data_IF_283525151876
#
_entry.id   IF_283525151876
#
_cell.length_a   1.000
_cell.length_b   1.000
_cell.length_c   1.000
_cell.angle_alpha   90.00
_cell.angle_beta   90.00
_cell.angle_gamma   90.00
#
_symmetry.space_group_name_H-M   'P 1'
#
loop_
_entity.id
_entity.type
_entity.pdbx_description
1 polymer ?
#
# COMPACT_ATOMS: atom_id res chain seq x y z
N UNK A 1 -52.66 22.63 50.02
CA UNK A 1 -51.53 22.52 49.28
C UNK A 1 -50.41 21.79 50.14
N UNK A 2 -49.65 20.87 49.21
CA UNK A 2 -49.00 19.84 48.67
C UNK A 2 -49.27 18.53 48.20
N UNK A 3 -49.49 18.71 46.71
CA UNK A 3 -49.35 17.74 45.83
C UNK A 3 -48.56 17.94 44.56
N UNK A 4 -47.67 18.18 44.61
CA UNK A 4 -46.77 18.78 43.73
C UNK A 4 -44.95 18.46 43.97
N UNK A 5 -44.72 16.83 44.15
CA UNK A 5 -43.04 16.58 44.23
C UNK A 5 -43.08 15.45 44.06
N UNK A 6 -43.91 14.51 43.32
CA UNK A 6 -43.77 13.06 42.69
C UNK A 6 -44.01 12.67 41.00
N UNK A 7 -43.75 13.76 40.33
CA UNK A 7 -43.60 13.77 39.13
C UNK A 7 -42.21 14.25 37.79
N UNK A 8 -41.28 14.66 38.85
CA UNK A 8 -39.91 14.90 38.47
C UNK A 8 -39.15 13.78 38.73
N UNK A 9 -39.05 12.29 39.16
CA UNK A 9 -37.88 11.46 39.35
C UNK A 9 -38.68 10.40 38.53
N UNK A 10 -39.19 10.67 37.39
CA UNK A 10 -39.74 9.73 36.25
C UNK A 10 -38.95 9.98 34.94
N UNK A 11 -38.40 11.18 34.68
CA UNK A 11 -38.00 11.69 33.72
C UNK A 11 -36.43 11.48 33.52
N UNK A 12 -36.03 10.90 33.91
CA UNK A 12 -34.70 10.58 33.99
C UNK A 12 -34.26 8.90 33.51
N UNK A 13 -34.91 8.03 33.39
CA UNK A 13 -35.03 6.68 32.52
C UNK A 13 -36.02 6.61 31.64
N UNK A 14 -35.90 6.98 30.43
CA UNK A 14 -36.09 6.49 29.23
C UNK A 14 -34.81 7.15 28.38
N UNK A 15 -33.64 6.75 28.38
CA UNK A 15 -33.00 6.13 27.18
C UNK A 15 -33.32 4.38 27.38
N UNK A 16 -34.23 4.16 26.70
CA UNK A 16 -34.86 2.44 26.54
C UNK A 16 -34.88 2.60 24.67
N UNK A 17 -33.79 1.97 24.51
CA UNK A 17 -33.57 1.18 23.36
C UNK A 17 -35.18 1.29 22.50
N UNK A 18 -34.99 1.85 21.58
CA UNK A 18 -34.88 1.87 20.04
C UNK A 18 -34.09 0.85 19.27
N UNK A 19 -34.94 -0.39 19.74
CA UNK A 19 -34.65 -1.65 19.07
C UNK A 19 -35.30 -1.51 17.72
N UNK A 20 -33.82 -0.78 16.45
CA UNK A 20 -34.39 -0.62 15.25
C UNK A 20 -34.95 -1.56 14.55
N UNK A 21 -36.40 -2.35 13.90
CA UNK A 21 -36.99 -2.94 13.97
C UNK A 21 -36.54 -4.09 12.30
N UNK A 22 -35.40 -3.56 12.10
CA UNK A 22 -34.88 -3.97 10.89
C UNK A 22 -33.54 -5.15 10.99
N UNK A 23 -33.37 -5.78 11.95
CA UNK A 23 -32.69 -6.58 12.05
C UNK A 23 -34.00 -7.24 12.89
N UNK A 24 -33.86 -9.06 12.59
CA UNK A 24 -34.28 -9.74 12.75
C UNK A 24 -33.34 -10.95 13.39
N UNK A 25 -34.16 -11.86 14.38
CA UNK A 25 -33.05 -12.11 14.82
C UNK A 25 -33.26 -14.14 14.20
N UNK A 26 -34.11 -14.34 13.24
CA UNK A 26 -34.14 -15.66 12.26
C UNK A 26 -34.83 -15.06 10.64
N UNK A 27 -33.50 -15.81 9.98
CA UNK A 27 -33.84 -15.94 8.25
C UNK A 27 -35.13 -16.33 7.77
N UNK A 28 -35.82 -15.70 6.97
CA UNK A 28 -37.03 -16.17 6.51
C UNK A 28 -36.66 -17.37 5.43
N UNK A 29 -37.75 -18.05 5.45
CA UNK A 29 -37.49 -20.03 4.93
C UNK A 29 -36.39 -19.52 3.84
N UNK A 30 -37.20 -18.83 3.35
CA UNK A 30 -36.96 -19.00 1.45
C UNK A 30 -35.57 -18.29 1.17
N UNK A 31 -35.42 -17.23 1.26
CA UNK A 31 -34.17 -16.37 1.38
C UNK A 31 -32.88 -16.67 1.43
N UNK A 32 -32.09 -16.29 0.61
CA UNK A 32 -30.26 -17.00 1.21
C UNK A 32 -29.69 -15.17 1.15
N UNK A 33 -28.70 -15.73 2.53
CA UNK A 33 -28.00 -14.65 2.36
C UNK A 33 -26.76 -14.57 1.48
N UNK A 34 -26.27 -13.10 1.13
CA UNK A 34 -25.79 -12.61 0.52
C UNK A 34 -24.46 -12.80 0.88
N UNK A 35 -24.18 -12.35 1.99
CA UNK A 35 -22.96 -12.12 3.12
C UNK A 35 -23.44 -12.86 4.36
N UNK A 36 -22.31 -13.70 5.15
CA UNK A 36 -22.60 -14.01 6.19
C UNK A 36 -21.17 -13.91 7.05
N UNK A 37 -21.09 -12.89 8.13
CA UNK A 37 -19.70 -12.71 8.83
C UNK A 37 -20.00 -13.58 10.10
N UNK A 38 -18.87 -14.85 10.12
CA UNK A 38 -18.58 -15.63 10.72
C UNK A 38 -18.21 -14.82 12.33
N UNK A 39 -17.24 -14.18 12.25
CA UNK A 39 -16.40 -13.77 13.21
C UNK A 39 -17.09 -11.97 13.50
N UNK A 40 -17.25 -11.74 15.33
CA UNK A 40 -17.60 -10.85 15.52
C UNK A 40 -16.51 -9.38 14.86
N UNK A 41 -16.61 -9.16 13.97
CA UNK A 41 -15.83 -7.99 12.94
C UNK A 41 -16.25 -6.90 12.95
N UNK A 42 -16.06 -5.48 12.75
CA UNK A 42 -16.41 -4.26 11.98
C UNK A 42 -16.52 -4.31 10.69
N UNK A 43 -17.98 -4.02 10.13
CA UNK A 43 -17.88 -4.24 8.48
C UNK A 43 -18.99 -3.13 8.35
N UNK A 44 -18.52 -2.86 6.65
CA UNK A 44 -19.73 -2.25 6.19
C UNK A 44 -20.33 -2.33 5.20
N UNK A 45 -21.75 -2.79 5.20
CA UNK A 45 -22.30 -3.12 3.28
C UNK A 45 -23.26 -2.27 2.49
N UNK A 46 -23.16 -1.86 1.85
CA UNK A 46 -23.93 -1.03 0.87
C UNK A 46 -25.10 -2.17 0.18
N UNK A 47 -26.32 -1.58 -0.07
CA UNK A 47 -27.17 -2.19 -1.01
C UNK A 47 -27.80 -1.22 -1.63
N UNK A 48 -28.43 -1.56 -3.04
CA UNK A 48 -28.97 -0.70 -3.47
C UNK A 48 -29.39 -1.24 -4.87
N UNK A 49 -30.90 -0.99 -5.59
CA UNK A 49 -30.88 -1.11 -6.79
C UNK A 49 -30.72 0.01 -7.74
N UNK A 50 -30.51 0.19 -8.85
CA UNK A 50 -30.25 1.34 -9.91
C UNK A 50 -31.61 1.91 -10.18
N UNK A 51 -31.69 2.92 -9.79
CA UNK A 51 -33.17 3.41 -9.79
C UNK A 51 -33.36 4.79 -10.77
N UNK A 52 -32.14 5.65 -11.29
CA UNK A 52 -31.77 6.55 -11.95
C UNK A 52 -31.98 7.94 -10.55
N UNK A 53 -32.15 7.93 -10.06
CA UNK A 53 -32.53 9.02 -9.00
C UNK A 53 -31.31 9.62 -8.99
N UNK A 54 -31.11 10.80 -8.53
CA UNK A 54 -30.03 11.81 -7.99
C UNK A 54 -29.70 11.07 -6.49
N UNK A 55 -30.90 10.86 -5.57
CA UNK A 55 -30.42 10.37 -4.48
C UNK A 55 -29.34 8.68 -4.52
N UNK A 56 -29.72 7.79 -5.52
CA UNK A 56 -29.12 6.87 -5.65
C UNK A 56 -27.28 6.69 -6.72
N UNK A 57 -27.67 7.87 -7.53
CA UNK A 57 -26.16 8.24 -7.98
C UNK A 57 -25.00 9.42 -7.00
N UNK A 58 -25.64 9.40 -6.05
CA UNK A 58 -25.10 10.59 -4.84
C UNK A 58 -24.83 9.05 -3.80
N UNK A 59 -25.86 8.23 -3.57
CA UNK A 59 -25.18 6.44 -3.02
C UNK A 59 -24.36 6.15 -3.46
N UNK A 60 -24.06 5.85 -4.47
CA UNK A 60 -23.19 5.76 -5.50
C UNK A 60 -21.75 6.16 -5.47
N UNK A 61 -21.75 7.64 -5.29
CA UNK A 61 -21.03 8.17 -5.49
C UNK A 61 -19.97 8.29 -3.96
N UNK A 62 -21.14 8.14 -2.48
CA UNK A 62 -20.44 8.36 -0.97
C UNK A 62 -19.90 7.07 -0.90
N UNK A 63 -20.75 5.94 -1.27
CA UNK A 63 -20.23 4.49 -1.10
C UNK A 63 -18.68 4.09 -1.75
N UNK A 64 -18.06 4.66 -3.32
CA UNK A 64 -17.38 4.38 -3.41
C UNK A 64 -16.00 5.53 -3.19
N UNK A 65 -16.24 6.67 -2.38
CA UNK A 65 -15.44 7.72 -1.20
C UNK A 65 -15.53 7.05 -0.23
N UNK A 66 -16.43 5.90 0.68
CA UNK A 66 -15.97 5.21 1.71
C UNK A 66 -15.37 4.29 1.32
N UNK A 67 -15.45 3.25 0.50
CA UNK A 67 -14.33 2.18 -0.24
C UNK A 67 -12.84 3.12 0.17
N UNK A 68 -12.90 4.54 -0.57
CA UNK A 68 -11.35 4.86 -0.75
C UNK A 68 -11.05 5.86 0.14
N UNK A 69 -12.13 5.78 1.36
CA UNK A 69 -11.21 6.22 3.10
C UNK A 69 -11.37 5.15 3.36
N UNK A 70 -12.11 3.74 3.35
CA UNK A 70 -11.85 2.99 4.32
C UNK A 70 -11.18 1.46 4.15
N UNK A 71 -11.52 1.61 2.92
CA UNK A 71 -11.14 0.56 2.24
C UNK A 71 -9.53 0.43 1.60
N UNK A 72 -8.67 1.36 1.48
CA UNK A 72 -7.03 1.52 1.55
C UNK A 72 -6.39 2.06 2.61
N UNK A 73 -7.29 2.08 3.51
CA UNK A 73 -6.24 2.48 5.05
C UNK A 73 -6.79 1.58 6.09
N UNK A 74 -7.60 1.19 6.10
CA UNK A 74 -8.22 -0.17 7.48
C UNK A 74 -8.34 -1.40 6.92
N UNK A 75 -7.27 -2.15 6.74
CA UNK A 75 -7.46 -3.54 5.98
C UNK A 75 -8.17 -4.52 6.72
N UNK A 76 -8.80 -4.11 7.81
CA UNK A 76 -9.14 -5.48 8.37
C UNK A 76 -10.72 -5.19 8.78
N UNK A 77 -11.18 -4.42 7.55
CA UNK A 77 -12.83 -3.25 7.51
C UNK A 77 -13.35 -3.40 6.36
N UNK A 78 -13.84 -5.14 6.08
CA UNK A 78 -14.16 -5.27 4.95
C UNK A 78 -15.65 -4.13 4.81
N UNK A 79 -16.07 -4.18 3.43
CA UNK A 79 -16.73 -3.10 2.62
C UNK A 79 -17.16 -3.62 1.46
N UNK A 80 -18.33 -4.35 1.26
CA UNK A 80 -18.98 -4.87 0.86
C UNK A 80 -19.97 -3.77 0.10
N UNK A 81 -21.03 -4.35 -1.27
CA UNK A 81 -21.69 -3.73 -1.71
C UNK A 81 -22.58 -4.85 -2.35
N UNK A 82 -23.84 -5.61 -1.89
CA UNK A 82 -24.76 -6.72 -1.91
C UNK A 82 -25.43 -6.28 -3.31
N UNK A 83 -25.71 -4.82 -3.33
CA UNK A 83 -26.48 -4.80 -4.53
C UNK A 83 -28.00 -4.85 -4.29
N UNK A 84 -28.43 -5.47 -4.99
CA UNK A 84 -30.16 -6.28 -5.28
C UNK A 84 -30.48 -7.06 -4.09
N UNK A 85 -29.36 -7.60 -3.49
CA UNK A 85 -29.59 -8.61 -2.81
C UNK A 85 -30.18 -8.38 -1.37
N UNK A 86 -30.98 -9.26 -0.53
CA UNK A 86 -31.99 -9.15 0.56
C UNK A 86 -31.84 -8.94 1.84
N UNK A 87 -30.48 -10.14 1.96
CA UNK A 87 -30.02 -10.93 3.19
C UNK A 87 -28.26 -10.40 3.60
N UNK A 88 -28.52 -10.56 4.62
CA UNK A 88 -26.93 -10.34 5.60
C UNK A 88 -26.97 -10.54 6.62
N UNK A 89 -26.11 -11.58 7.43
CA UNK A 89 -26.20 -12.10 8.61
C UNK A 89 -24.51 -11.97 9.47
N UNK A 90 -24.96 -11.19 10.40
CA UNK A 90 -23.98 -10.57 11.25
C UNK A 90 -23.89 -11.56 12.26
N UNK A 91 -22.82 -12.03 13.01
CA UNK A 91 -22.35 -12.54 14.34
C UNK A 91 -21.62 -11.24 14.90
N UNK A 92 -21.72 -10.64 15.80
CA UNK A 92 -21.88 -9.93 17.14
C UNK A 92 -21.22 -10.47 18.16
N UNK A 93 -20.38 -9.54 19.10
CA UNK A 93 -19.92 -10.54 20.60
C UNK A 93 -20.96 -11.21 21.55
N UNK A 94 -22.24 -10.45 21.45
CA UNK A 94 -23.38 -10.88 22.30
C UNK A 94 -24.80 -11.47 21.43
N UNK A 95 -24.59 -11.51 20.28
CA UNK A 95 -25.77 -11.86 19.50
C UNK A 95 -25.80 -12.09 18.08
N UNK A 96 -26.19 -12.88 17.50
CA UNK A 96 -26.74 -12.71 15.68
C UNK A 96 -28.08 -11.97 15.53
N UNK A 97 -27.92 -11.32 14.07
CA UNK A 97 -28.23 -10.00 13.66
C UNK A 97 -28.58 -10.39 12.34
N UNK A 98 -30.03 -10.26 11.49
CA UNK A 98 -29.64 -10.23 10.06
C UNK A 98 -30.50 -9.40 9.87
N UNK A 99 -29.96 -8.53 9.04
CA UNK A 99 -30.79 -7.51 8.13
C UNK A 99 -31.88 -8.44 6.93
N UNK A 100 -32.98 -7.85 7.11
CA UNK A 100 -33.93 -7.91 5.52
C UNK A 100 -34.07 -6.96 5.26
N UNK A 101 -33.35 -6.60 3.98
CA UNK A 101 -34.10 -5.37 2.91
C UNK A 101 -35.47 -5.02 3.07
N UNK A 102 -36.15 -6.29 2.59
CA UNK A 102 -37.51 -5.69 2.36
C UNK A 102 -38.99 -4.83 3.28
N UNK A 103 -38.25 -5.27 4.73
CA UNK A 103 -38.45 -4.34 5.93
C UNK A 103 -38.04 -2.86 6.25
N UNK A 104 -36.66 -2.56 5.63
CA UNK A 104 -36.01 -1.64 4.91
C UNK A 104 -37.20 -0.08 4.55
N UNK A 105 -38.33 -0.82 3.62
CA UNK A 105 -39.02 -0.02 2.37
C UNK A 105 -38.05 1.58 2.29
N UNK A 106 -36.57 1.27 1.92
CA UNK A 106 -35.85 1.62 1.37
C UNK A 106 -34.88 1.29 -0.20
N UNK A 107 -34.75 2.42 -1.08
CA UNK A 107 -34.57 1.73 -2.19
C UNK A 107 -32.52 0.94 -2.36
N UNK A 108 -32.33 2.24 -1.29
CA UNK A 108 -30.73 1.80 -1.01
C UNK A 108 -30.44 2.17 0.71
N UNK A 109 -29.00 2.06 0.62
CA UNK A 109 -28.48 2.04 2.05
C UNK A 109 -27.54 1.71 2.24
N UNK A 110 -26.53 1.67 3.67
CA UNK A 110 -25.39 1.24 3.79
C UNK A 110 -25.75 0.71 5.55
N UNK A 111 -25.39 -0.55 6.25
CA UNK A 111 -25.15 -1.06 7.05
C UNK A 111 -23.81 -1.05 7.92
N UNK A 112 -24.10 -1.19 9.15
CA UNK A 112 -22.48 -0.83 9.70
C UNK A 112 -22.37 -1.37 10.60
N UNK A 113 -21.49 -2.61 11.08
CA UNK A 113 -21.02 -3.41 12.26
C UNK A 113 -19.96 -2.54 12.81
N UNK A 114 -19.85 -2.66 13.95
CA UNK A 114 -18.60 -2.77 15.10
C UNK A 114 -18.20 -4.01 15.33
N UNK A 115 -19.08 -4.76 15.29
CA UNK A 115 -18.79 -6.28 15.91
C UNK A 115 -19.05 -6.61 17.20
N UNK A 116 -19.55 -5.37 17.64
CA UNK A 116 -19.96 -5.78 19.38
C UNK A 116 -21.30 -5.39 19.48
N UNK A 117 -21.69 -4.18 18.96
CA UNK A 117 -23.06 -3.72 19.50
C UNK A 117 -23.83 -3.79 18.20
N UNK A 118 -25.32 -3.49 18.05
CA UNK A 118 -26.34 -4.25 17.43
C UNK A 118 -26.07 -3.20 15.67
N UNK A 119 -26.08 -3.63 14.67
CA UNK A 119 -25.62 -3.34 13.62
C UNK A 119 -26.90 -2.14 13.32
N UNK A 120 -26.34 -0.53 12.41
CA UNK A 120 -26.86 0.22 12.72
C UNK A 120 -27.06 0.40 10.70
N UNK A 121 -28.40 0.76 10.06
CA UNK A 121 -28.90 0.83 9.06
C UNK A 121 -28.66 2.50 8.97
N UNK A 122 -27.95 2.86 8.03
CA UNK A 122 -28.04 4.46 7.52
C UNK A 122 -28.52 4.53 6.00
N UNK A 123 -29.32 5.44 5.69
CA UNK A 123 -30.05 5.40 4.53
C UNK A 123 -29.91 7.20 3.59
N UNK A 124 -29.39 8.13 4.82
CA UNK A 124 -29.01 9.34 4.22
C UNK A 124 -27.41 9.19 3.55
N UNK A 125 -27.23 8.96 2.30
CA UNK A 125 -25.48 9.24 2.10
C UNK A 125 -24.58 10.31 2.42
N UNK A 126 -25.22 11.40 2.68
CA UNK A 126 -24.58 12.09 3.14
C UNK A 126 -23.86 11.97 4.96
N UNK A 127 -24.50 11.07 5.32
CA UNK A 127 -24.17 10.80 6.65
C UNK A 127 -23.13 9.40 6.87
N UNK A 128 -22.43 8.98 5.12
CA UNK A 128 -21.98 7.50 5.91
C UNK A 128 -20.92 7.83 6.63
N UNK A 129 -19.73 8.45 6.00
CA UNK A 129 -18.60 8.43 6.23
C UNK A 129 -18.65 9.18 8.03
N UNK A 130 -19.75 9.96 8.33
CA UNK A 130 -19.45 10.74 9.97
C UNK A 130 -20.26 9.60 10.71
N UNK A 131 -20.72 8.39 10.31
CA UNK A 131 -21.36 7.55 10.93
C UNK A 131 -20.38 6.25 10.97
N UNK A 132 -19.98 6.03 10.28
CA UNK A 132 -18.48 5.42 10.37
C UNK A 132 -17.34 5.24 11.19
N UNK A 133 -17.23 6.70 10.91
CA UNK A 133 -16.36 7.57 11.96
C UNK A 133 -16.28 6.97 13.57
N UNK A 134 -17.83 7.65 13.98
CA UNK A 134 -18.06 7.96 15.24
C UNK A 134 -18.55 6.44 15.47
N UNK A 135 -19.01 5.47 14.98
CA UNK A 135 -19.55 4.30 14.98
C UNK A 135 -18.43 3.27 15.46
N UNK A 136 -17.36 3.31 14.82
CA UNK A 136 -16.26 2.56 15.20
C UNK A 136 -15.29 3.13 16.11
N UNK A 137 -15.03 4.21 16.46
CA UNK A 137 -14.48 5.57 17.13
C UNK A 137 -13.48 5.32 16.68
N UNK A 138 -13.40 5.64 15.48
CA UNK A 138 -12.06 5.93 14.26
C UNK A 138 -11.81 7.46 14.57
N UNK A 139 -10.76 7.87 15.71
CA UNK A 139 -10.75 8.89 15.96
C UNK A 139 -10.20 9.79 14.44
N UNK A 140 -9.85 11.20 14.54
CA UNK A 140 -9.82 12.27 13.53
C UNK A 140 -8.09 11.66 12.76
N UNK A 141 -8.35 10.71 12.16
CA UNK A 141 -7.55 10.44 10.78
C UNK A 141 -7.61 11.19 9.55
N UNK A 142 -8.32 12.23 9.53
CA UNK A 142 -8.51 13.32 8.61
C UNK A 142 -6.86 13.83 7.57
N UNK A 143 -6.30 13.55 8.08
CA UNK A 143 -4.59 13.70 7.87
C UNK A 143 -4.16 12.55 7.14
N UNK A 144 -4.68 11.59 7.49
CA UNK A 144 -4.28 10.14 6.70
C UNK A 144 -5.21 9.58 5.44
N UNK A 145 -6.25 10.35 5.32
CA UNK A 145 -6.83 10.36 4.11
C UNK A 145 -6.53 11.27 3.31
N UNK A 146 -6.67 10.89 1.81
CA UNK A 146 -6.69 12.27 0.80
C UNK A 146 -8.07 12.77 0.58
N UNK A 147 -8.05 14.22 0.87
CA UNK A 147 -9.21 14.92 0.89
C UNK A 147 -9.67 14.09 -0.59
N UNK A 148 -10.88 14.01 -0.94
CA UNK A 148 -11.54 13.06 -1.56
C UNK A 148 -11.48 14.75 -3.24
N UNK A 149 -11.30 14.13 -3.98
CA UNK A 149 -10.62 14.83 -5.46
C UNK A 149 -12.16 15.47 -5.64
N UNK A 150 -12.24 17.04 -5.63
CA UNK A 150 -13.27 17.83 -5.56
C UNK A 150 -13.07 18.14 -7.34
N UNK A 151 -13.68 17.16 -7.94
CA UNK A 151 -13.39 17.02 -9.41
C UNK A 151 -13.52 18.94 -9.95
N UNK A 152 -14.22 19.82 -8.87
CA UNK A 152 -13.56 21.21 -9.01
C UNK A 152 -12.38 22.05 -9.25
N UNK A 153 -11.40 20.95 -8.38
CA UNK A 153 -10.26 21.10 -8.08
C UNK A 153 -9.16 20.94 -9.74
N UNK A 154 -9.44 21.14 -10.83
CA UNK A 154 -8.11 21.03 -11.76
C UNK A 154 -7.56 22.16 -11.61
N UNK A 155 -6.60 22.49 -10.55
CA UNK A 155 -5.18 22.82 -10.68
C UNK A 155 -4.22 22.01 -11.94
N UNK A 156 -3.76 23.06 -12.24
CA UNK A 156 -2.68 22.05 -13.95
C UNK A 156 -1.79 21.23 -13.10
N UNK A 157 -1.54 20.37 -13.17
CA UNK A 157 -0.22 19.27 -12.94
C UNK A 157 1.07 20.29 -12.40
N UNK A 158 1.48 20.92 -13.76
CA UNK A 158 2.69 21.62 -13.63
C UNK A 158 2.27 23.13 -12.65
N UNK A 159 1.19 23.84 -12.67
CA UNK A 159 1.18 24.67 -11.17
C UNK A 159 1.34 23.88 -9.85
N UNK A 160 1.34 22.69 -9.99
CA UNK A 160 1.11 21.62 -8.55
C UNK A 160 2.79 21.55 -8.23
N UNK A 161 3.67 21.34 -9.59
CA UNK A 161 5.05 20.93 -10.48
C UNK A 161 5.71 22.43 -9.20
N UNK A 162 5.09 23.36 -10.32
CA UNK A 162 5.60 25.18 -9.43
C UNK A 162 5.50 25.06 -8.21
N UNK A 163 4.03 24.35 -7.28
CA UNK A 163 4.01 24.71 -6.02
C UNK A 163 4.62 24.32 -4.95
N UNK A 164 5.30 22.44 -5.65
CA UNK A 164 5.77 22.01 -5.21
C UNK A 164 7.43 22.41 -5.05
N UNK A 165 7.67 22.94 -6.15
CA UNK A 165 9.17 23.42 -6.58
C UNK A 165 9.28 24.91 -5.49
N UNK A 166 8.29 25.53 -4.66
CA UNK A 166 8.59 26.20 -4.20
C UNK A 166 8.15 26.21 -2.33
N UNK A 167 8.66 25.36 -2.21
CA UNK A 167 8.80 24.43 -0.99
C UNK A 167 9.87 24.93 -0.11
N UNK A 168 9.98 25.31 0.78
CA UNK A 168 11.15 25.99 1.35
C UNK A 168 11.74 25.48 2.70
N UNK A 169 11.21 23.66 2.83
CA UNK A 169 11.38 23.47 4.17
C UNK A 169 12.66 22.86 4.36
N UNK A 170 13.38 23.23 5.47
CA UNK A 170 14.85 22.86 5.97
C UNK A 170 14.63 21.52 6.32
N UNK A 171 14.91 20.29 6.33
CA UNK A 171 15.27 19.16 6.94
C UNK A 171 16.26 19.35 7.86
N UNK A 172 16.01 19.07 9.10
CA UNK A 172 17.04 18.91 10.55
C UNK A 172 17.67 17.43 10.15
N UNK A 173 18.75 17.63 10.70
CA UNK A 173 19.30 16.18 11.02
C UNK A 173 18.77 15.30 11.45
N UNK A 174 18.15 15.41 12.28
CA UNK A 174 16.82 14.47 13.06
C UNK A 174 15.88 13.71 11.95
N UNK A 175 15.19 14.99 11.13
CA UNK A 175 14.39 14.35 10.20
C UNK A 175 15.19 13.53 9.16
N UNK A 176 16.34 13.69 8.71
CA UNK A 176 17.33 13.17 7.74
C UNK A 176 17.27 11.73 7.96
N UNK A 177 17.98 11.63 9.45
CA UNK A 177 18.20 10.08 10.01
C UNK A 177 16.95 9.28 10.43
N UNK A 178 15.69 9.83 10.72
CA UNK A 178 14.67 9.02 10.61
C UNK A 178 13.47 8.73 9.75
N UNK A 179 14.14 9.91 8.26
CA UNK A 179 13.37 9.71 7.49
C UNK A 179 13.77 7.99 6.34
N UNK A 180 15.66 8.45 6.66
CA UNK A 180 16.20 6.98 5.60
C UNK A 180 16.04 5.88 6.76
N UNK A 181 16.00 6.02 7.82
CA UNK A 181 15.83 4.33 8.23
C UNK A 181 14.34 4.07 8.34
N UNK A 182 13.09 4.90 8.22
CA UNK A 182 11.54 4.59 7.97
C UNK A 182 11.09 4.55 7.06
N UNK A 183 11.11 5.27 6.15
CA UNK A 183 9.90 5.76 5.02
C UNK A 183 10.29 4.93 3.78
N UNK A 184 11.44 3.41 3.85
CA UNK A 184 11.00 2.20 3.15
C UNK A 184 10.67 2.50 1.74
N UNK A 185 11.43 3.32 0.71
CA UNK A 185 10.89 3.70 -0.37
C UNK A 185 11.93 3.10 -1.47
N UNK A 186 11.85 2.95 -2.71
CA UNK A 186 12.35 2.60 -3.58
C UNK A 186 14.32 3.58 -3.65
N UNK A 187 13.49 4.53 -2.75
CA UNK A 187 15.15 5.52 -2.98
C UNK A 187 15.72 5.54 -1.56
N UNK A 188 15.33 4.99 -0.80
CA UNK A 188 15.74 4.85 0.54
C UNK A 188 15.35 3.31 0.89
N UNK A 189 16.07 2.46 0.31
CA UNK A 189 15.39 0.62 0.75
C UNK A 189 15.91 0.52 1.84
N UNK A 190 15.07 -0.05 2.97
CA UNK A 190 15.28 -0.41 4.36
C UNK A 190 17.30 -1.52 4.20
N UNK A 191 17.94 -1.42 4.66
CA UNK A 191 18.98 -2.40 4.86
C UNK A 191 18.83 -3.28 6.01
N UNK A 192 18.56 -4.44 5.33
CA UNK A 192 18.11 -5.73 6.58
C UNK A 192 19.75 -6.50 6.76
N UNK A 193 20.02 -6.32 8.12
CA UNK A 193 20.93 -7.04 8.21
C UNK A 193 21.81 -8.18 8.06
N UNK A 194 20.58 -9.18 7.74
CA UNK A 194 21.04 -10.29 6.89
C UNK A 194 20.78 -10.51 6.24
N UNK A 195 19.90 -9.72 5.04
CA UNK A 195 19.70 -9.50 3.54
C UNK A 195 19.88 -8.98 2.60
N UNK A 196 20.54 -8.05 2.95
CA UNK A 196 21.44 -6.91 2.65
C UNK A 196 23.06 -7.49 2.49
N UNK A 197 23.50 -7.77 1.74
CA UNK A 197 25.12 -7.91 1.90
C UNK A 197 25.76 -6.65 1.31
N UNK A 198 26.48 -6.25 2.87
CA UNK A 198 27.41 -5.56 2.65
C UNK A 198 29.04 -6.36 2.19
N UNK A 199 29.44 -5.25 0.94
CA UNK A 199 30.57 -5.64 0.24
C UNK A 199 31.59 -4.69 0.96
N UNK A 200 33.11 -5.50 1.58
CA UNK A 200 34.17 -4.51 2.05
C UNK A 200 34.38 -3.40 1.36
N UNK A 201 34.08 -3.55 -0.53
CA UNK A 201 34.36 -2.15 -1.32
C UNK A 201 33.19 -1.44 -1.84
N UNK A 202 33.93 -0.34 -2.12
CA UNK A 202 33.09 1.28 -2.43
C UNK A 202 32.97 0.86 -3.72
N UNK A 203 33.55 0.14 -4.74
CA UNK A 203 33.42 -0.29 -5.77
C UNK A 203 33.24 -1.45 -6.21
N UNK A 204 32.16 -2.33 -7.35
CA UNK A 204 31.50 -3.22 -7.40
C UNK A 204 31.25 -3.72 -9.10
N UNK A 205 31.19 -4.39 -9.49
CA UNK A 205 31.21 -5.39 -10.68
C UNK A 205 29.75 -6.49 -10.71
N UNK A 206 29.05 -6.67 -11.52
CA UNK A 206 28.09 -7.12 -12.27
C UNK A 206 28.30 -7.91 -13.27
N UNK A 207 27.91 -8.95 -13.18
CA UNK A 207 28.55 -9.65 -14.74
C UNK A 207 27.20 -10.74 -14.71
N UNK A 208 26.64 -11.16 -15.86
CA UNK A 208 26.03 -12.24 -16.14
C UNK A 208 26.83 -13.66 -16.89
N UNK A 209 26.13 -14.48 -17.06
CA UNK A 209 26.50 -15.63 -17.63
C UNK A 209 25.66 -16.52 -18.24
N UNK A 210 25.23 -17.30 -19.34
CA UNK A 210 24.33 -18.36 -19.34
C UNK A 210 24.73 -19.64 -18.65
N UNK A 211 25.86 -20.03 -18.09
CA UNK A 211 26.39 -20.58 -17.44
C UNK A 211 27.26 -21.11 -16.49
N UNK A 212 26.74 -22.36 -15.55
CA UNK A 212 27.15 -22.22 -13.13
C UNK A 212 28.85 -22.16 -13.80
N UNK A 213 29.48 -22.66 -14.72
CA UNK A 213 31.14 -22.55 -15.02
C UNK A 213 31.56 -20.86 -15.31
N UNK A 214 30.67 -19.81 -15.65
CA UNK A 214 30.94 -18.75 -15.62
C UNK A 214 32.12 -18.40 -16.93
N UNK A 215 31.52 -19.27 -17.94
CA UNK A 215 32.32 -19.63 -19.14
C UNK A 215 31.29 -18.26 -20.31
N UNK A 216 30.58 -18.50 -20.52
CA UNK A 216 30.05 -17.79 -21.42
C UNK A 216 29.05 -16.34 -21.57
N UNK A 217 29.63 -15.21 -21.24
CA UNK A 217 29.50 -14.31 -20.28
C UNK A 217 28.00 -13.64 -21.56
N UNK A 218 27.27 -13.07 -20.62
CA UNK A 218 26.08 -11.86 -21.40
C UNK A 218 27.22 -10.72 -21.72
N UNK A 219 26.50 -10.32 -22.65
CA UNK A 219 26.79 -8.98 -23.08
C UNK A 219 26.86 -7.84 -21.92
N UNK A 220 25.78 -7.70 -20.46
CA UNK A 220 25.20 -6.90 -19.73
C UNK A 220 26.24 -6.89 -18.84
N UNK A 221 27.05 -5.96 -18.29
CA UNK A 221 27.05 -5.37 -16.95
C UNK A 221 27.21 -4.05 -16.80
N UNK A 222 27.32 -3.84 -15.11
CA UNK A 222 27.06 -2.96 -14.69
C UNK A 222 28.30 -2.85 -13.58
N UNK A 223 29.13 -1.71 -13.27
CA UNK A 223 29.55 -0.86 -12.48
C UNK A 223 28.47 -0.61 -11.29
N UNK A 224 29.17 -0.54 -9.89
CA UNK A 224 28.50 0.56 -9.08
C UNK A 224 29.54 1.17 -8.12
N UNK A 225 29.16 2.08 -7.83
CA UNK A 225 29.88 2.86 -6.63
C UNK A 225 29.54 3.38 -5.71
N UNK A 226 29.99 2.90 -4.29
CA UNK A 226 29.21 3.53 -3.23
C UNK A 226 29.99 4.49 -2.29
N UNK A 227 29.63 4.81 -1.36
CA UNK A 227 30.18 5.67 -0.60
C UNK A 227 30.53 4.94 0.93
N UNK A 228 31.45 5.63 1.53
CA UNK A 228 31.88 4.94 2.96
C UNK A 228 30.40 4.41 3.97
N UNK A 229 29.24 4.83 3.75
CA UNK A 229 28.10 4.33 4.23
C UNK A 229 27.48 3.56 3.41
N UNK A 230 28.63 3.00 2.36
CA UNK A 230 27.21 1.66 1.80
C UNK A 230 26.04 2.51 1.04
N UNK A 231 25.75 3.72 0.44
CA UNK A 231 24.73 4.00 -0.10
C UNK A 231 25.47 4.71 -1.77
N UNK A 232 24.20 4.37 -2.74
CA UNK A 232 24.75 4.01 -4.03
C UNK A 232 25.43 5.64 -4.37
N UNK A 233 26.47 5.99 -4.91
CA UNK A 233 26.96 7.08 -5.53
C UNK A 233 26.92 7.24 -7.13
N UNK A 234 27.05 5.64 -8.00
CA UNK A 234 26.93 5.97 -9.17
C UNK A 234 26.92 4.83 -9.87
N UNK A 235 25.71 4.23 -10.47
CA UNK A 235 25.63 2.87 -11.19
C UNK A 235 26.03 3.42 -12.61
N UNK A 236 26.84 2.47 -13.53
CA UNK A 236 26.98 2.22 -14.86
C UNK A 236 26.41 0.78 -15.16
N UNK A 237 26.07 1.53 -16.42
CA UNK A 237 25.39 -0.20 -17.49
C UNK A 237 25.96 0.25 -18.62
N UNK A 238 26.82 -1.28 -18.83
CA UNK A 238 27.72 -1.47 -19.87
C UNK A 238 27.11 -2.70 -20.70
N UNK A 239 27.01 -2.44 -21.81
CA UNK A 239 27.18 -3.41 -22.93
C UNK A 239 27.59 -3.37 -24.23
N UNK A 240 28.08 -4.66 -24.25
CA UNK A 240 29.56 -5.25 -25.44
C UNK A 240 30.61 -4.29 -24.94
N UNK A 241 30.91 -4.37 -23.91
CA UNK A 241 32.26 -3.59 -23.47
C UNK A 241 31.91 -1.52 -23.23
N UNK A 242 31.12 -1.20 -24.00
CA UNK A 242 30.47 0.26 -24.15
C UNK A 242 29.80 0.69 -22.77
N UNK A 243 29.25 2.04 -22.38
CA UNK A 243 28.62 2.37 -20.99
C UNK A 243 27.89 3.18 -21.89
N UNK A 244 26.68 2.72 -21.28
CA UNK A 244 25.22 2.92 -22.68
C UNK A 244 24.17 3.72 -21.50
N UNK A 245 23.80 3.76 -20.16
CA UNK A 245 23.12 4.55 -19.37
C UNK A 245 24.13 4.35 -18.08
N UNK A 246 23.53 5.30 -17.68
CA UNK A 246 24.16 5.85 -16.03
C UNK A 246 23.35 6.39 -14.70
N UNK A 247 23.75 6.39 -13.53
CA UNK A 247 22.48 7.12 -12.21
C UNK A 247 23.26 7.23 -11.31
N UNK A 248 23.62 8.59 -11.45
CA UNK A 248 24.56 9.27 -10.28
C UNK A 248 23.37 9.89 -9.02
N UNK A 249 23.88 9.76 -8.07
CA UNK A 249 23.15 10.54 -6.62
C UNK A 249 23.62 11.38 -5.85
N UNK A 250 22.96 12.59 -5.70
CA UNK A 250 23.62 13.57 -5.13
C UNK A 250 23.13 13.67 -4.21
N UNK A 251 23.54 14.02 -2.65
CA UNK A 251 23.12 14.13 -1.79
C UNK A 251 23.76 14.89 -0.93
N UNK A 252 22.47 15.63 0.35
CA UNK A 252 23.37 16.59 0.79
C UNK A 252 23.61 15.99 2.26
N UNK A 253 24.54 17.14 2.99
CA UNK A 253 25.78 16.67 4.30
C UNK A 253 24.92 15.64 5.17
N UNK A 254 23.42 15.01 5.58
CA UNK A 254 22.76 14.56 5.93
C UNK A 254 22.37 13.74 5.59
N UNK A 255 23.01 13.34 4.07
CA UNK A 255 22.58 12.28 3.27
C UNK A 255 21.28 11.82 2.95
N UNK A 256 20.40 12.70 3.29
CA UNK A 256 18.99 13.16 1.89
C UNK A 256 19.74 13.16 0.45
N UNK A 257 18.73 11.99 -0.15
CA UNK A 257 19.24 12.72 -1.54
C UNK A 257 18.37 14.11 -2.28
N UNK A 258 19.09 14.42 -3.12
CA UNK A 258 18.58 15.89 -3.56
C UNK A 258 18.35 15.74 -5.41
N UNK A 259 19.37 14.84 -5.41
CA UNK A 259 19.02 14.57 -7.09
C UNK A 259 19.59 13.21 -7.42
N UNK A 260 18.75 12.76 -8.14
CA UNK A 260 19.07 11.48 -9.27
C UNK A 260 19.30 12.44 -10.91
N UNK A 261 20.25 11.32 -11.28
CA UNK A 261 20.14 11.91 -13.23
C UNK A 261 20.63 10.60 -13.57
N UNK A 262 19.63 10.37 -14.51
CA UNK A 262 20.16 9.17 -15.22
C UNK A 262 19.51 8.99 -16.63
N UNK A 263 20.08 7.88 -17.00
CA UNK A 263 19.68 7.89 -18.96
C UNK A 263 21.19 7.67 -19.60
N UNK A 264 20.90 8.25 -20.84
CA UNK A 264 21.94 8.44 -21.89
C UNK A 264 23.29 9.68 -21.95
N UNK A 265 24.32 9.07 -21.64
CA UNK A 265 25.37 10.00 -21.72
C UNK A 265 25.15 11.40 -22.26
N UNK A 266 24.37 11.13 -23.31
CA UNK A 266 24.52 12.66 -24.25
C UNK A 266 23.15 13.20 -23.91
N UNK A 267 22.02 12.63 -23.21
CA UNK A 267 20.62 13.32 -22.62
C UNK A 267 20.16 13.22 -21.04
N UNK A 268 20.94 13.01 -20.21
CA UNK A 268 20.26 12.52 -18.66
C UNK A 268 19.08 12.97 -19.00
N UNK A 269 18.07 12.27 -18.08
CA UNK A 269 17.17 13.22 -17.32
C UNK A 269 17.26 13.26 -15.63
N UNK A 270 16.61 14.24 -15.15
CA UNK A 270 16.95 14.58 -13.85
C UNK A 270 15.66 13.99 -12.92
N UNK A 271 15.98 13.06 -11.47
CA UNK A 271 14.50 13.32 -10.68
C UNK A 271 14.86 14.41 -8.95
N UNK A 272 14.38 15.80 -8.94
CA UNK A 272 14.67 16.46 -7.90
C UNK A 272 14.03 15.98 -6.73
N UNK A 273 14.25 16.01 -5.45
CA UNK A 273 13.94 15.59 -4.55
C UNK A 273 13.50 17.19 -3.77
N UNK A 274 12.47 16.73 -3.18
CA UNK A 274 11.75 18.24 -2.48
C UNK A 274 11.50 17.75 -0.86
N UNK A 275 11.84 17.72 0.36
CA UNK A 275 11.33 17.44 1.36
C UNK A 275 9.86 18.70 1.88
N UNK A 276 9.17 18.05 2.82
CA UNK A 276 8.51 18.69 3.49
C UNK A 276 8.05 17.68 4.83
N UNK A 277 7.40 18.46 6.01
CA UNK A 277 7.52 18.01 7.29
C UNK A 277 6.53 16.34 7.36
N UNK A 278 5.81 16.14 6.32
CA UNK A 278 4.97 14.84 6.51
C UNK A 278 4.95 14.46 5.32
N UNK A 279 5.55 14.89 4.58
CA UNK A 279 5.26 14.10 2.95
C UNK A 279 7.34 14.49 2.32
N UNK A 280 7.43 13.85 1.17
CA UNK A 280 8.74 14.14 0.36
C UNK A 280 8.26 14.01 -0.93
N UNK A 281 8.54 14.89 -2.25
CA UNK A 281 8.49 14.79 -3.23
C UNK A 281 9.63 14.06 -4.41
N UNK A 282 9.43 13.34 -5.38
CA UNK A 282 9.90 13.19 -6.51
C UNK A 282 9.53 14.27 -7.55
N UNK A 283 10.15 14.76 -8.19
CA UNK A 283 9.67 15.49 -9.41
C UNK A 283 10.73 15.67 -10.87
N UNK A 284 10.29 14.50 -11.72
CA UNK A 284 11.31 13.96 -13.06
C UNK A 284 11.11 15.14 -14.16
N UNK A 285 12.68 15.25 -14.43
CA UNK A 285 12.78 16.06 -15.42
C UNK A 285 13.57 15.60 -16.48
N UNK A 286 12.42 15.73 -18.24
CA UNK A 286 13.17 15.32 -19.41
C UNK A 286 13.37 16.43 -20.09
N UNK A 287 14.77 16.44 -20.19
CA UNK A 287 14.98 17.95 -21.28
C UNK A 287 15.09 19.25 -20.37
N UNK A 288 15.12 19.04 -19.06
CA UNK A 288 14.99 20.16 -18.51
C UNK A 288 13.82 20.70 -18.32
N UNK A 289 12.07 19.86 -18.82
CA UNK A 289 11.05 20.10 -18.67
C UNK A 289 10.39 18.99 -17.22
N UNK A 290 9.85 19.56 -16.85
CA UNK A 290 9.16 18.91 -15.79
C UNK A 290 7.77 17.75 -16.34
N UNK A 291 7.85 16.41 -16.23
CA UNK A 291 6.74 15.62 -16.57
C UNK A 291 5.26 14.91 -15.90
N UNK A 292 6.28 14.12 -14.80
CA UNK A 292 5.86 14.16 -13.58
C UNK A 292 6.46 14.26 -11.91
N UNK A 293 5.79 14.13 -11.48
CA UNK A 293 5.81 14.15 -9.65
C UNK A 293 5.32 13.05 -9.10
N UNK A 294 5.80 11.96 -7.82
CA UNK A 294 5.69 11.38 -6.65
C UNK A 294 5.55 12.02 -5.41
N UNK A 295 4.30 12.02 -4.54
CA UNK A 295 4.31 12.47 -3.63
C UNK A 295 4.33 11.38 -2.25
N UNK A 296 5.35 11.21 -1.88
CA UNK A 296 5.20 10.17 -0.55
C UNK A 296 4.90 10.84 0.84
N UNK A 297 3.62 10.32 1.15
CA UNK A 297 2.76 10.89 2.55
C UNK A 297 3.49 10.33 3.55
N UNK A 298 3.89 10.28 4.57
CA UNK A 298 4.79 9.99 5.83
C UNK A 298 3.71 10.16 6.86
N UNK A 299 4.19 8.75 7.73
CA UNK A 299 3.55 9.09 8.83
C UNK A 299 4.53 9.65 10.33
N UNK A 300 4.07 9.64 11.53
CA UNK A 300 5.07 10.86 12.79
C UNK A 300 5.95 9.55 12.86
N UNK A 301 6.12 8.68 12.49
CA UNK A 301 7.26 7.49 12.36
C UNK A 301 8.14 7.62 10.81
N UNK A 302 7.64 8.62 10.30
CA UNK A 302 8.53 8.91 8.85
C UNK A 302 8.23 7.54 8.02
N UNK A 303 7.11 6.73 8.08
CA UNK A 303 6.90 5.88 7.38
C UNK A 303 6.37 6.03 5.73
N UNK A 304 6.43 5.68 4.75
CA UNK A 304 5.63 6.32 4.03
C UNK A 304 4.41 5.40 3.71
N UNK A 305 3.23 5.92 4.33
CA UNK A 305 1.98 5.12 4.01
C UNK A 305 0.85 5.16 3.06
N UNK A 306 1.69 6.45 1.32
CA UNK A 306 0.96 6.37 0.42
C UNK A 306 2.18 6.92 -0.35
N UNK A 307 2.13 6.38 -1.32
CA UNK A 307 2.69 6.83 -3.04
C UNK A 307 1.88 7.16 -4.01
N UNK A 308 2.05 8.35 -4.22
CA UNK A 308 0.55 9.12 -5.37
C UNK A 308 1.77 9.76 -6.68
N UNK A 309 1.63 9.10 -7.81
CA UNK A 309 2.66 9.33 -9.14
C UNK A 309 1.74 9.78 -10.19
N UNK A 310 2.22 11.12 -10.25
CA UNK A 310 1.03 11.58 -11.52
C UNK A 310 1.87 12.74 -12.68
N UNK A 311 1.54 11.94 -13.68
CA UNK A 311 1.82 12.91 -14.76
C UNK A 311 1.75 14.26 -15.46
N UNK A 312 2.14 15.55 -15.92
CA UNK A 312 1.89 16.55 -16.35
C UNK A 312 0.52 16.61 -16.89
N UNK A 313 0.03 15.85 -17.83
CA UNK A 313 -1.04 15.50 -18.18
C UNK A 313 -2.24 15.17 -17.18
N UNK A 314 -1.89 15.20 -15.92
CA UNK A 314 -2.50 14.79 -14.62
C UNK A 314 -3.03 13.31 -14.58
N UNK A 315 -3.14 12.20 -15.54
CA UNK A 315 -3.39 11.24 -15.52
C UNK A 315 -2.26 10.35 -14.23
N UNK A 316 -3.13 9.36 -13.36
CA UNK A 316 -2.81 8.77 -12.47
C UNK A 316 -1.51 7.68 -12.88
N UNK A 317 -0.32 8.00 -12.59
CA UNK A 317 0.33 6.64 -12.93
C UNK A 317 0.44 5.55 -12.14
N UNK A 318 0.33 5.92 -10.71
CA UNK A 318 0.12 4.81 -9.13
C UNK A 318 -0.15 6.32 -7.85
N UNK A 319 -1.03 4.88 -7.21
CA UNK A 319 -1.53 5.23 -5.89
C UNK A 319 -1.50 4.09 -5.02
N UNK A 320 -0.39 4.30 -4.74
CA UNK A 320 -0.22 2.91 -3.66
C UNK A 320 -0.06 3.44 -1.97
N UNK A 321 -0.59 2.34 -1.50
CA UNK A 321 -1.29 2.60 0.01
C UNK A 321 -0.32 1.47 0.92
N UNK A 322 0.02 1.67 1.96
CA UNK A 322 1.14 0.87 2.27
C UNK A 322 0.49 0.88 3.92
N UNK A 323 0.33 -0.93 4.71
CA UNK A 323 0.06 -0.67 5.94
C UNK A 323 1.18 -1.68 6.09
N UNK A 324 2.21 -1.17 7.84
CA UNK A 324 3.35 -1.59 8.45
C UNK A 324 2.20 -2.56 9.91
N UNK A 325 3.04 -3.38 10.32
CA UNK A 325 2.63 -4.11 11.78
C UNK A 325 3.35 -3.27 13.22
N UNK A 326 3.58 -3.50 14.40
CA UNK A 326 4.01 -3.03 15.07
C UNK A 326 5.56 -3.21 15.91
N UNK A 327 6.05 -3.47 14.15
CA UNK A 327 7.78 -3.36 14.29
C UNK A 327 7.97 -2.49 12.93
N UNK A 328 7.58 -1.62 12.43
CA UNK A 328 7.54 -0.89 11.50
C UNK A 328 7.74 -1.99 9.58
N UNK A 329 7.43 -2.77 9.73
CA UNK A 329 7.88 -4.09 8.58
C UNK A 329 5.93 -3.89 7.44
N UNK A 330 6.20 -3.81 6.11
CA UNK A 330 5.23 -3.58 5.71
C UNK A 330 4.47 -5.05 5.20
N UNK A 331 3.80 -5.09 5.26
CA UNK A 331 2.39 -6.27 5.65
C UNK A 331 1.51 -6.24 4.49
N UNK A 332 1.49 -5.10 4.28
CA UNK A 332 0.45 -5.18 2.80
C UNK A 332 0.48 -3.69 2.13
N UNK A 333 0.84 -3.96 0.23
CA UNK A 333 0.65 -2.61 -0.70
C UNK A 333 -0.58 -2.97 -1.06
N UNK A 334 -1.46 -1.83 -1.48
CA UNK A 334 -2.95 -1.58 -2.13
C UNK A 334 -2.84 -0.54 -3.13
N UNK A 335 -3.60 -1.02 -3.92
CA UNK A 335 -4.01 -0.03 -5.17
C UNK A 335 -5.02 -0.03 -5.17
N UNK A 336 -5.99 0.49 -6.07
CA UNK A 336 -7.61 0.75 -6.57
C UNK A 336 -7.90 -0.86 -7.01
N UNK A 337 -7.40 -1.50 -8.09
CA UNK A 337 -7.48 -2.71 -8.59
C UNK A 337 -6.46 -3.79 -8.12
N UNK A 338 -5.38 -3.76 -7.12
CA UNK A 338 -4.41 -4.64 -6.93
C UNK A 338 -4.21 -4.79 -5.40
N UNK A 339 -3.36 -6.01 -4.79
CA UNK A 339 -2.93 -5.75 -3.54
C UNK A 339 -2.24 -6.70 -3.31
N UNK A 340 -0.47 -6.31 -2.51
CA UNK A 340 0.33 -7.45 -2.25
C UNK A 340 0.35 -7.56 -0.68
N UNK A 341 0.27 -8.54 -0.24
CA UNK A 341 0.18 -9.14 1.36
C UNK A 341 1.41 -9.96 1.87
N UNK A 342 2.23 -9.53 2.81
CA UNK A 342 3.61 -9.94 2.93
C UNK A 342 3.15 -10.99 4.30
N UNK A 343 4.48 -11.93 4.48
CA UNK A 343 4.43 -13.14 5.59
C UNK A 343 5.47 -13.26 6.32
N UNK A 344 5.51 -12.67 7.46
CA UNK A 344 6.40 -12.88 8.06
C UNK A 344 6.93 -13.75 9.38
N UNK A 345 7.70 -14.97 9.17
CA UNK A 345 7.66 -15.93 10.32
C UNK A 345 7.72 -16.06 11.91
N UNK A 346 8.44 -14.92 11.85
CA UNK A 346 8.87 -14.88 13.25
C UNK A 346 8.67 -12.94 13.16
N UNK A 347 8.28 -12.77 14.94
CA UNK A 347 8.61 -11.19 15.07
C UNK A 347 10.05 -10.61 14.89
N UNK A 348 10.83 -11.46 14.89
CA UNK A 348 12.02 -10.74 14.74
C UNK A 348 12.85 -11.29 13.66
N UNK A 349 11.83 -11.26 12.83
CA UNK A 349 12.28 -11.42 10.89
C UNK A 349 11.96 -9.75 10.54
N UNK A 350 13.31 -9.37 9.84
CA UNK A 350 12.96 -7.81 9.31
C UNK A 350 12.50 -8.21 7.74
N UNK A 351 12.33 -9.16 7.31
CA UNK A 351 11.83 -9.50 6.00
C UNK A 351 10.92 -10.67 6.18
N UNK A 352 10.21 -10.07 4.52
CA UNK A 352 9.07 -11.46 4.55
C UNK A 352 9.80 -12.54 4.45
N UNK A 353 8.59 -13.69 4.86
CA UNK A 353 9.24 -15.23 4.17
C UNK A 353 8.34 -15.15 2.47
N UNK A 354 7.29 -14.77 2.70
CA UNK A 354 6.18 -14.82 1.50
C UNK A 354 5.67 -13.72 1.48
N UNK A 355 5.06 -13.82 -0.02
CA UNK A 355 3.79 -12.76 -0.54
C UNK A 355 2.83 -13.23 -1.66
N UNK A 356 1.52 -12.98 -1.03
CA UNK A 356 0.90 -13.02 -2.26
C UNK A 356 -0.08 -11.58 -3.12
N UNK A 357 -0.03 -11.70 -4.15
CA UNK A 357 -0.92 -10.84 -4.88
C UNK A 357 -1.92 -11.09 -5.56
N UNK A 358 -3.09 -10.14 -5.08
CA UNK A 358 -4.20 -10.21 -5.53
C UNK A 358 -4.54 -9.27 -7.04
N UNK A 359 -5.52 -9.39 -7.60
CA UNK A 359 -6.47 -8.59 -8.30
C UNK A 359 -7.49 -8.60 -8.00
N UNK A 360 -8.28 -7.28 -7.70
CA UNK A 360 -9.38 -6.82 -6.94
C UNK A 360 -10.68 -6.70 -8.17
N UNK A 361 -11.88 -6.86 -7.67
CA UNK A 361 -12.90 -6.57 -8.73
C UNK A 361 -13.07 -7.72 -9.99
N UNK A 362 -13.27 -8.47 -9.70
CA UNK A 362 -13.43 -9.86 -8.31
C UNK A 362 -11.61 -10.10 -8.08
N UNK A 363 -11.69 -10.43 -6.56
CA UNK A 363 -10.75 -10.44 -5.83
C UNK A 363 -9.61 -12.33 -6.38
N UNK A 364 -8.76 -11.85 -6.92
CA UNK A 364 -8.09 -13.06 -7.29
C UNK A 364 -6.78 -13.14 -7.13
N UNK A 365 -6.33 -14.53 -6.33
CA UNK A 365 -4.87 -14.90 -6.45
C UNK A 365 -4.00 -14.81 -7.70
N UNK A 366 -3.18 -13.66 -7.99
CA UNK A 366 -2.45 -13.76 -8.93
C UNK A 366 -0.82 -14.46 -8.73
N UNK A 367 -0.15 -14.02 -8.00
CA UNK A 367 1.08 -14.35 -7.29
C UNK A 367 1.22 -15.49 -5.53
N UNK A 368 1.93 -16.08 -5.77
CA UNK A 368 2.17 -16.38 -4.34
C UNK A 368 3.19 -16.81 -3.71
N UNK A 369 4.30 -16.27 -3.45
CA UNK A 369 6.07 -16.40 -3.96
C UNK A 369 6.19 -15.61 -2.39
N UNK A 370 7.44 -17.42 -2.28
CA UNK A 370 8.12 -17.19 -1.17
C UNK A 370 9.34 -17.04 -1.30
N UNK A 371 10.43 -16.99 0.09
CA UNK A 371 11.48 -16.76 -0.07
C UNK A 371 12.53 -17.65 1.24
N UNK A 372 12.93 -18.43 1.27
CA UNK A 372 13.98 -19.51 1.77
C UNK A 372 15.46 -19.00 2.54
N UNK A 373 15.46 -18.42 3.69
CA UNK A 373 16.37 -18.25 4.29
C UNK A 373 17.19 -19.43 5.02
N UNK A 374 18.72 -19.44 4.55
CA UNK A 374 19.90 -20.28 5.02
C UNK A 374 20.82 -19.28 5.51
N UNK A 375 21.78 -19.19 5.73
CA UNK A 375 23.11 -18.16 6.58
C UNK A 375 23.68 -17.80 5.45
N UNK A 376 24.03 -18.29 4.32
CA UNK A 376 24.47 -18.25 3.45
C UNK A 376 23.46 -17.69 1.96
N UNK A 377 22.88 -18.43 2.11
CA UNK A 377 22.08 -18.91 1.24
C UNK A 377 20.51 -18.24 0.67
N UNK A 378 20.29 -17.86 -0.13
CA UNK A 378 18.04 -17.10 -0.17
C UNK A 378 17.80 -17.87 -1.30
N UNK A 379 16.35 -18.75 -1.56
CA UNK A 379 16.22 -19.25 -2.60
C UNK A 379 14.61 -18.33 -2.79
N UNK A 380 14.59 -17.45 -3.56
CA UNK A 380 13.32 -17.04 -4.09
C UNK A 380 12.50 -18.00 -4.75
N UNK A 381 11.15 -18.64 -4.85
CA UNK A 381 10.24 -19.34 -6.07
C UNK A 381 9.07 -18.90 -5.86
N UNK A 382 9.10 -18.38 -7.46
CA UNK A 382 7.81 -17.61 -8.14
C UNK A 382 6.87 -18.64 -8.12
N UNK A 383 5.37 -18.40 -7.80
CA UNK A 383 4.67 -19.34 -8.13
C UNK A 383 3.06 -18.72 -8.21
N UNK A 384 2.25 -18.83 -9.32
CA UNK A 384 1.15 -18.21 -9.81
C UNK A 384 0.38 -18.08 -8.89
N UNK A 385 -1.07 -17.97 -9.28
CA UNK A 385 -2.44 -18.22 -8.53
C UNK A 385 -2.88 -19.53 -8.69
N UNK A 386 -2.62 -20.57 -9.11
CA UNK A 386 -2.68 -22.25 -8.87
C UNK A 386 -1.84 -22.69 -8.20
N UNK A 387 -0.62 -22.02 -7.85
CA UNK A 387 0.58 -22.64 -7.12
C UNK A 387 1.40 -23.44 -8.04
N UNK A 388 1.73 -23.34 -9.09
CA UNK A 388 2.63 -23.68 -10.03
C UNK A 388 3.71 -22.84 -10.11
N UNK A 389 5.36 -23.72 -9.91
CA UNK A 389 6.44 -22.70 -10.41
C UNK A 389 6.17 -22.17 -11.19
N UNK A 390 6.39 -20.52 -11.25
CA UNK A 390 6.75 -19.84 -12.65
C UNK A 390 8.55 -19.68 -12.75
N UNK A 391 9.33 -19.23 -11.78
CA UNK A 391 10.54 -19.37 -11.55
C UNK A 391 11.12 -19.75 -10.07
N UNK A 392 12.47 -19.76 -10.16
CA UNK A 392 13.63 -19.82 -9.01
C UNK A 392 15.01 -19.27 -9.24
N UNK A 393 15.02 -18.28 -8.48
CA UNK A 393 16.39 -17.42 -8.04
C UNK A 393 17.18 -18.24 -6.85
N UNK A 394 18.22 -18.53 -6.75
CA UNK A 394 19.35 -19.21 -5.88
C UNK A 394 20.51 -18.01 -5.80
N UNK A 395 20.69 -17.19 -4.60
CA UNK A 395 21.72 -16.48 -4.00
C UNK A 395 22.31 -17.24 -3.08
N UNK A 396 23.21 -17.28 -3.54
CA UNK A 396 24.66 -17.56 -2.38
C UNK A 396 25.84 -16.92 -2.34
N UNK A 397 26.23 -16.15 -0.95
CA UNK A 397 27.03 -15.37 -0.67
C UNK A 397 28.30 -16.43 -0.23
N UNK A 398 29.11 -15.85 -1.18
CA UNK A 398 30.90 -16.44 -0.52
C UNK A 398 31.60 -15.85 0.18
N UNK A 399 32.39 -16.53 0.82
CA UNK A 399 32.99 -16.17 2.18
C UNK A 399 34.00 -14.76 1.95
N UNK A 400 34.10 -14.17 0.55
CA UNK A 400 34.54 -12.86 0.12
C UNK A 400 33.54 -11.90 -0.52
N UNK A 401 32.54 -12.23 0.44
CA UNK A 401 31.18 -11.20 0.25
C UNK A 401 30.59 -11.11 -1.45
N UNK A 402 31.42 -11.90 -2.33
CA UNK A 402 30.62 -12.09 -3.66
C UNK A 402 29.03 -12.59 -3.41
N UNK A 403 28.41 -12.43 -4.33
CA UNK A 403 26.79 -12.63 -4.68
C UNK A 403 26.99 -13.70 -5.60
N UNK A 404 26.29 -14.95 -6.05
CA UNK A 404 26.19 -15.39 -6.97
C UNK A 404 24.90 -15.72 -7.06
N UNK A 405 24.11 -15.48 -8.31
CA UNK A 405 22.72 -15.79 -8.03
C UNK A 405 22.31 -16.76 -9.26
N UNK A 406 21.91 -17.79 -8.89
CA UNK A 406 21.08 -18.65 -10.11
C UNK A 406 19.91 -18.89 -10.53
N UNK A 407 19.89 -18.48 -11.77
CA UNK A 407 17.78 -18.29 -11.78
C UNK A 407 17.41 -19.75 -12.46
N UNK A 408 16.44 -19.71 -12.67
CA UNK A 408 15.86 -21.12 -13.27
C UNK A 408 14.24 -20.52 -13.43
N UNK A 409 13.88 -21.06 -14.61
CA UNK A 409 12.65 -21.19 -15.36
C UNK A 409 11.91 -22.18 -14.83
N UNK A 410 10.83 -22.09 -15.09
CA UNK A 410 9.42 -23.07 -14.79
C UNK A 410 9.57 -24.61 -14.68
N UNK A 411 10.74 -25.22 -15.60
CA UNK A 411 10.84 -26.53 -15.57
C UNK A 411 12.36 -26.48 -15.17
N UNK A 412 12.78 -25.56 -14.15
CA UNK A 412 14.20 -25.72 -13.63
C UNK A 412 15.06 -25.32 -14.43
N UNK A 413 15.27 -24.90 -15.78
CA UNK A 413 16.01 -25.40 -16.81
C UNK A 413 17.33 -23.75 -16.26
N UNK A 414 18.44 -24.01 -15.75
CA UNK A 414 18.74 -22.98 -15.33
C UNK A 414 18.98 -21.93 -16.69
N UNK A 415 18.83 -20.67 -16.84
CA UNK A 415 18.23 -19.60 -17.35
C UNK A 415 19.65 -18.51 -17.53
N UNK A 416 19.90 -18.38 -16.19
CA UNK A 416 21.53 -16.84 -16.06
C UNK A 416 22.16 -17.49 -14.32
N UNK A 417 23.26 -16.92 -14.82
CA UNK A 417 24.05 -16.78 -13.73
C UNK A 417 24.79 -15.50 -13.32
N UNK A 418 24.33 -14.30 -12.26
CA UNK A 418 24.88 -13.64 -12.28
C UNK A 418 25.97 -13.76 -10.83
N UNK A 419 26.84 -12.48 -10.77
CA UNK A 419 27.75 -12.44 -10.13
C UNK A 419 27.95 -10.66 -9.45
N UNK A 420 28.09 -10.51 -8.51
CA UNK A 420 28.43 -9.25 -7.68
C UNK A 420 29.77 -9.39 -6.83
N UNK A 421 30.51 -8.83 -7.26
CA UNK A 421 31.83 -8.61 -6.61
C UNK A 421 32.80 -7.19 -6.77
N UNK A 422 33.79 -7.43 -5.49
CA UNK A 422 34.55 -6.31 -5.38
C UNK A 422 35.19 -5.52 -6.77
N UNK A 423 35.35 -4.76 -7.18
CA UNK A 423 36.48 -4.19 -8.37
C UNK A 423 37.33 -4.37 -7.69
N UNK A 424 38.29 -5.12 -8.68
CA UNK A 424 40.07 -5.58 -8.25
C UNK A 424 40.55 -4.02 -8.66
#
# INVERSE_FOLDING_TARGET
MKKVAFLFLLAIISENVFSQSFFIKQKPINEKAALTFTEAKPSVIFFGAPNNSDDFKKHKLKSKAVNSYFGGVYTNFPIFDIGKENVVEFNNSSDKFIFYRPNTKKAFGMIISNGKDNPILVTNPNEYLKTIKTYLNIGNADYLVPKTFNEGNQKNALQEIQQILKINFVATKTYAEKLIANVNSSHYPKTYGDANFKMHCNERIFEMYTDSSLTTKIAYSSKYVYNNKNQPQNITNIINGKETTFTKYVRNGDGLIMLIISGYLKNPDTTKFIYDKDKYYTINFSKGRPFSYDTYFLNDQMQCVRQLSIRSDQSIVSDINYVYDKFGRVVREGKSDSEVIYTYNKDADKLYSSFKSYSLNPRKLELNNEVIREKNKNTFVGKNGSGEQTFKSISVTNPDRSIKTYAYDKDNKLTSVSVIKCAE
#
